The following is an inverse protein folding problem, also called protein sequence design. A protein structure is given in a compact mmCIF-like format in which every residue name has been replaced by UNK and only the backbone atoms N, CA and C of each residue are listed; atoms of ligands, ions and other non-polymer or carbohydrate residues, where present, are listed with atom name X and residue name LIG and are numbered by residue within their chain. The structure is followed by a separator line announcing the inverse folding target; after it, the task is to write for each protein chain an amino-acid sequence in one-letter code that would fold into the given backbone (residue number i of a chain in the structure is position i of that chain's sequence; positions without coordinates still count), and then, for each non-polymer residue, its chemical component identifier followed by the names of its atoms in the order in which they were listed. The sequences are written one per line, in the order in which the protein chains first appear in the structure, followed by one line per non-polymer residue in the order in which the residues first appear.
data_IF_827310877712
#
_entry.id   IF_827310877712
#
_cell.length_a   1.000
_cell.length_b   1.000
_cell.length_c   1.000
_cell.angle_alpha   90.00
_cell.angle_beta   90.00
_cell.angle_gamma   90.00
#
_symmetry.space_group_name_H-M   'P 1'
#
loop_
_entity.id
_entity.type
_entity.pdbx_description
1 polymer ?
#
# COMPACT_ATOMS: atom_id res chain seq x y z
N UNK A 1 -8.59 27.00 -4.99
CA UNK A 1 -8.73 25.73 -5.56
C UNK A 1 -8.24 25.77 -7.08
N UNK A 2 -6.79 26.15 -7.57
CA UNK A 2 -6.73 26.45 -8.98
C UNK A 2 -5.69 24.84 -9.69
N UNK A 3 -5.54 24.09 -9.22
CA UNK A 3 -5.19 23.19 -8.96
C UNK A 3 -5.87 21.78 -9.82
N UNK A 4 -6.69 22.16 -11.02
CA UNK A 4 -7.66 21.48 -11.53
C UNK A 4 -8.04 22.06 -12.92
N UNK A 5 -7.28 23.14 -13.73
CA UNK A 5 -7.51 23.62 -14.61
C UNK A 5 -7.23 22.47 -15.18
N UNK A 6 -6.31 21.64 -15.21
CA UNK A 6 -5.82 20.73 -16.73
C UNK A 6 -6.56 19.72 -17.18
N UNK A 7 -8.02 19.46 -16.14
CA UNK A 7 -8.81 18.61 -17.04
C UNK A 7 -10.10 18.87 -17.86
N UNK A 8 -9.70 19.17 -19.11
CA UNK A 8 -10.67 19.38 -20.12
C UNK A 8 -11.81 18.20 -19.68
N UNK A 9 -12.89 19.30 -18.70
CA UNK A 9 -14.06 18.68 -18.61
C UNK A 9 -14.90 18.10 -20.05
N UNK A 10 -14.66 18.55 -21.18
CA UNK A 10 -15.46 18.65 -22.25
C UNK A 10 -14.71 17.11 -22.67
N UNK A 11 -13.81 16.68 -22.65
CA UNK A 11 -12.89 15.24 -22.66
C UNK A 11 -14.03 14.28 -22.00
N UNK A 12 -14.33 14.68 -20.74
CA UNK A 12 -15.31 14.02 -19.60
C UNK A 12 -16.69 13.80 -20.02
N UNK A 13 -17.22 14.60 -20.47
CA UNK A 13 -18.50 14.73 -21.10
C UNK A 13 -18.88 14.07 -22.69
N UNK A 14 -17.38 13.77 -23.14
CA UNK A 14 -17.59 12.97 -24.32
C UNK A 14 -17.31 11.22 -24.33
N UNK A 15 -16.51 10.92 -23.13
CA UNK A 15 -16.76 9.54 -23.13
C UNK A 15 -17.96 8.82 -22.35
N UNK A 16 -18.69 9.93 -21.68
CA UNK A 16 -20.13 9.28 -21.01
C UNK A 16 -21.13 8.69 -22.12
N UNK A 17 -21.06 9.12 -23.11
CA UNK A 17 -22.14 8.56 -24.47
C UNK A 17 -21.73 7.44 -25.25
N UNK A 18 -21.00 6.36 -24.71
CA UNK A 18 -20.64 5.14 -24.79
C UNK A 18 -19.21 4.22 -24.00
N UNK A 19 -19.64 4.21 -22.87
CA UNK A 19 -19.04 3.56 -21.93
C UNK A 19 -19.42 3.63 -20.50
N UNK A 20 -19.00 2.13 -19.75
CA UNK A 20 -19.20 2.47 -18.29
C UNK A 20 -17.87 3.28 -17.33
N UNK A 21 -18.02 3.35 -16.08
CA UNK A 21 -16.56 3.75 -15.49
C UNK A 21 -15.34 3.31 -15.73
N UNK A 22 -15.02 2.55 -16.58
CA UNK A 22 -13.58 2.12 -17.19
C UNK A 22 -13.38 3.25 -17.82
N UNK A 23 -14.35 3.08 -19.31
CA UNK A 23 -13.85 3.42 -20.89
C UNK A 23 -13.28 4.87 -20.28
N UNK A 24 -14.51 5.74 -18.93
CA UNK A 24 -14.03 6.94 -19.20
C UNK A 24 -12.55 7.03 -17.90
N UNK A 25 -12.30 6.47 -17.30
CA UNK A 25 -11.12 6.35 -16.41
C UNK A 25 -9.83 6.08 -17.60
N UNK A 26 -9.87 5.48 -18.50
CA UNK A 26 -8.62 4.97 -19.41
C UNK A 26 -8.45 5.98 -19.90
N UNK A 27 -9.37 6.81 -19.95
CA UNK A 27 -8.95 8.08 -21.40
C UNK A 27 -8.17 8.88 -20.26
N UNK A 28 -8.26 8.69 -19.41
CA UNK A 28 -7.46 9.71 -17.84
C UNK A 28 -6.33 9.36 -18.05
N UNK A 29 -6.22 8.18 -17.56
CA UNK A 29 -4.41 7.46 -17.18
C UNK A 29 -3.21 7.97 -18.92
N UNK A 30 -2.45 9.11 -18.23
CA UNK A 30 -1.33 8.81 -19.10
C UNK A 30 -0.42 7.71 -18.50
N UNK A 31 -0.33 7.39 -19.96
CA UNK A 31 0.71 6.05 -20.27
C UNK A 31 2.08 6.46 -20.24
N UNK A 32 2.87 8.23 -20.31
CA UNK A 32 4.12 8.72 -20.54
C UNK A 32 4.34 8.76 -19.45
N UNK A 33 4.17 8.31 -18.25
CA UNK A 33 4.54 8.94 -16.77
C UNK A 33 5.98 8.19 -16.14
N UNK A 34 6.92 8.88 -15.95
CA UNK A 34 8.18 9.21 -15.37
C UNK A 34 8.10 9.63 -14.02
N UNK A 35 9.56 9.33 -13.79
CA UNK A 35 9.88 9.81 -12.22
C UNK A 35 9.95 11.53 -12.31
N UNK A 36 10.30 12.05 -13.29
CA UNK A 36 10.25 13.51 -13.49
C UNK A 36 8.88 14.04 -12.96
N UNK A 37 7.58 13.27 -13.54
CA UNK A 37 6.14 13.98 -13.30
C UNK A 37 6.25 13.72 -11.59
N UNK A 38 6.89 12.41 -10.92
CA UNK A 38 6.62 12.67 -9.11
C UNK A 38 7.47 14.22 -8.93
N UNK A 39 8.54 14.74 -9.48
CA UNK A 39 9.02 16.14 -9.72
C UNK A 39 8.47 17.05 -9.93
N UNK A 40 7.76 16.85 -10.88
CA UNK A 40 6.76 17.61 -11.73
C UNK A 40 5.51 18.28 -10.37
N UNK A 41 4.82 17.02 -9.75
CA UNK A 41 3.68 17.27 -9.14
C UNK A 41 4.44 17.77 -7.84
N UNK A 42 5.35 17.66 -7.32
CA UNK A 42 6.14 18.37 -6.42
C UNK A 42 5.68 19.94 -6.40
N UNK A 43 5.85 20.64 -7.62
CA UNK A 43 5.87 21.76 -7.86
C UNK A 43 4.48 22.70 -8.20
N UNK A 44 3.69 21.96 -8.00
CA UNK A 44 2.26 21.99 -7.87
C UNK A 44 1.66 21.69 -6.91
N UNK A 45 1.90 21.23 -5.75
CA UNK A 45 1.64 21.11 -4.51
C UNK A 45 2.50 21.52 -3.15
N UNK A 46 2.30 21.29 -2.14
CA UNK A 46 3.25 21.13 -0.91
C UNK A 46 2.76 20.28 -0.08
N UNK A 47 2.13 19.47 -0.34
CA UNK A 47 1.19 18.41 0.41
C UNK A 47 2.54 17.03 0.07
N UNK A 48 2.96 16.18 1.31
CA UNK A 48 3.50 15.00 1.00
C UNK A 48 3.06 14.05 -0.05
N UNK A 49 4.14 13.38 -0.60
CA UNK A 49 3.78 12.41 -1.59
C UNK A 49 4.57 11.57 -1.60
N UNK A 50 3.25 10.56 -1.52
CA UNK A 50 3.24 9.03 -0.94
C UNK A 50 3.32 8.22 -3.06
N UNK A 51 4.18 7.40 -3.08
CA UNK A 51 4.19 6.85 -4.56
C UNK A 51 3.92 5.28 -4.23
N UNK A 52 2.78 5.06 -4.62
CA UNK A 52 2.05 3.76 -4.33
C UNK A 52 2.11 2.73 -5.56
N UNK A 53 2.60 2.45 -5.13
CA UNK A 53 2.22 0.72 -6.58
C UNK A 53 3.91 -0.33 -5.97
N UNK A 54 5.18 0.36 -5.39
CA UNK A 54 6.22 -0.12 -5.51
C UNK A 54 6.39 -1.75 -5.22
N UNK A 55 6.84 -2.43 -5.65
CA UNK A 55 7.00 -3.84 -5.50
C UNK A 55 8.49 -4.17 -5.17
N UNK A 56 9.32 -3.50 -5.59
CA UNK A 56 11.15 -3.48 -6.15
C UNK A 56 11.60 -2.76 -5.35
N UNK A 57 12.82 -3.06 -5.05
CA UNK A 57 13.79 -2.41 -4.14
C UNK A 57 14.66 -0.96 -5.19
N UNK A 58 14.55 -1.61 -6.77
CA UNK A 58 14.77 0.00 -7.54
C UNK A 58 13.62 0.66 -8.02
N UNK A 59 12.64 0.73 -7.99
CA UNK A 59 11.79 1.49 -8.15
C UNK A 59 11.69 2.34 -6.62
N UNK A 60 12.24 1.83 -5.20
CA UNK A 60 12.03 2.31 -3.95
C UNK A 60 13.27 3.52 -4.28
N UNK A 61 14.29 2.88 -4.49
CA UNK A 61 15.89 4.34 -5.03
C UNK A 61 14.87 5.14 -5.56
N UNK A 62 14.29 4.79 -6.63
CA UNK A 62 14.31 5.66 -7.92
C UNK A 62 12.91 6.97 -7.17
N UNK A 63 12.22 6.24 -6.52
CA UNK A 63 10.67 6.58 -5.78
C UNK A 63 11.56 8.07 -4.71
N UNK A 64 13.06 7.53 -3.58
CA UNK A 64 13.23 8.76 -2.97
C UNK A 64 14.47 9.52 -3.52
N UNK A 65 14.93 9.37 -4.80
CA UNK A 65 15.78 9.99 -5.56
C UNK A 65 14.64 10.91 -6.20
N UNK A 66 13.25 11.03 -6.64
CA UNK A 66 12.67 11.74 -7.27
C UNK A 66 11.85 12.63 -5.99
N UNK A 67 11.94 11.98 -4.66
CA UNK A 67 11.48 13.28 -3.84
C UNK A 67 10.22 12.63 -3.17
N UNK A 68 9.59 11.44 -3.27
CA UNK A 68 8.94 10.63 -2.46
C UNK A 68 8.89 10.79 -1.17
N UNK A 69 7.80 11.22 -0.36
CA UNK A 69 7.65 11.91 1.13
C UNK A 69 7.42 10.09 2.19
N UNK A 70 6.99 9.34 1.05
CA UNK A 70 7.02 7.83 1.51
C UNK A 70 6.37 6.71 0.56
N UNK A 71 6.82 5.29 0.84
CA UNK A 71 6.38 4.33 -0.14
C UNK A 71 5.09 4.51 -0.25
N UNK A 72 4.47 3.25 -0.75
CA UNK A 72 3.35 2.33 0.22
C UNK A 72 3.35 1.30 -1.35
N UNK A 73 4.07 -0.11 -0.55
CA UNK A 73 4.16 -1.44 -1.17
C UNK A 73 2.71 -2.11 -1.23
N UNK A 74 2.66 -1.60 -2.66
CA UNK A 74 1.08 -2.35 -3.47
C UNK A 74 1.03 -2.69 -4.45
N UNK A 75 0.41 -4.06 -4.96
CA UNK A 75 0.02 -4.51 -6.14
C UNK A 75 -1.60 -4.15 -6.64
N UNK A 76 -2.30 -2.90 -5.74
CA UNK A 76 -3.10 -2.83 -6.44
C UNK A 76 -4.37 -3.22 -5.55
N UNK A 77 -4.11 -4.13 -5.19
CA UNK A 77 -4.90 -5.30 -4.48
C UNK A 77 -5.02 -6.34 -5.68
N UNK A 78 -4.20 -7.11 -6.01
CA UNK A 78 -4.06 -7.74 -7.24
C UNK A 78 -4.67 -7.72 -8.18
N UNK A 79 -5.16 -6.28 -8.71
CA UNK A 79 -5.97 -6.22 -10.21
C UNK A 79 -5.29 -5.56 -11.16
N UNK A 80 -3.99 -5.27 -11.12
CA UNK A 80 -3.31 -4.79 -11.95
C UNK A 80 -2.23 -5.68 -13.15
N UNK A 81 -0.73 -6.21 -12.27
CA UNK A 81 -0.28 -7.13 -13.08
C UNK A 81 -0.43 -8.40 -12.31
N UNK A 82 -0.90 -9.42 -13.06
CA UNK A 82 -1.38 -10.93 -12.70
C UNK A 82 0.42 -11.45 -12.29
N UNK A 83 0.49 -12.39 -11.22
CA UNK A 83 2.05 -13.47 -11.04
C UNK A 83 2.88 -12.11 -10.44
N UNK A 84 2.36 -10.98 -10.27
CA UNK A 84 3.35 -9.98 -9.11
C UNK A 84 3.23 -10.84 -7.43
N UNK A 85 4.55 -10.62 -7.13
CA UNK A 85 4.63 -10.82 -5.83
C UNK A 85 3.01 -10.17 -4.75
N UNK A 86 2.89 -11.01 -3.61
CA UNK A 86 1.78 -10.71 -2.67
C UNK A 86 2.86 -9.37 -1.67
N UNK A 87 2.32 -8.46 -1.08
CA UNK A 87 2.85 -7.27 -1.13
C UNK A 87 3.79 -7.21 0.28
N UNK A 88 3.34 -8.14 1.25
CA UNK A 88 3.58 -9.19 2.28
C UNK A 88 5.23 -9.39 2.31
N UNK A 89 5.22 -10.41 1.29
CA UNK A 89 6.63 -10.77 0.28
C UNK A 89 7.74 -9.63 -0.22
N UNK A 90 7.23 -9.08 -0.69
CA UNK A 90 7.86 -7.59 -1.44
C UNK A 90 8.31 -6.41 -0.22
N UNK A 91 7.46 -6.51 0.97
CA UNK A 91 7.74 -5.48 1.73
C UNK A 91 9.04 -5.32 2.30
N UNK A 92 9.55 -6.19 2.86
CA UNK A 92 10.66 -6.29 3.07
C UNK A 92 12.17 -6.04 2.38
N UNK A 93 12.14 -6.39 1.08
CA UNK A 93 12.90 -5.79 0.28
C UNK A 93 12.77 -4.13 -0.03
N UNK A 94 11.89 -3.58 -0.29
CA UNK A 94 11.34 -2.54 -0.50
C UNK A 94 12.20 -1.65 1.15
N UNK A 95 11.12 -1.69 1.93
CA UNK A 95 11.82 -1.32 3.23
C UNK A 95 13.45 -1.39 3.78
N UNK A 96 14.34 -2.44 3.07
CA UNK A 96 15.81 -2.66 3.26
C UNK A 96 16.05 -1.59 1.81
N UNK A 97 15.44 -1.29 0.91
CA UNK A 97 16.15 -0.20 0.34
C UNK A 97 16.24 1.04 0.03
N UNK A 98 14.86 1.63 1.21
CA UNK A 98 14.46 2.47 1.89
C UNK A 98 15.56 3.23 2.40
N UNK A 99 16.31 2.61 3.53
CA UNK A 99 17.46 2.65 4.28
C UNK A 99 16.62 3.53 5.38
N UNK A 100 15.45 3.48 5.78
CA UNK A 100 14.72 4.72 6.74
C UNK A 100 14.41 6.05 6.59
N UNK A 101 15.03 6.74 5.14
CA UNK A 101 14.63 7.93 4.61
C UNK A 101 13.38 8.29 4.43
N UNK A 102 12.59 7.26 4.15
CA UNK A 102 11.07 7.45 4.53
C UNK A 102 10.59 6.27 5.30
N UNK A 103 8.78 6.36 5.24
CA UNK A 103 8.28 5.87 5.90
C UNK A 103 7.62 4.51 4.49
N UNK A 104 7.71 3.49 5.00
CA UNK A 104 7.18 2.53 4.01
C UNK A 104 5.77 1.52 4.70
N UNK A 105 5.00 2.04 4.16
CA UNK A 105 3.41 1.74 4.13
C UNK A 105 3.30 0.44 3.42
N UNK A 106 1.68 -0.21 3.57
CA UNK A 106 1.71 -1.40 2.70
C UNK A 106 0.04 -1.88 2.64
N UNK A 107 -0.17 -2.28 1.50
CA UNK A 107 -1.68 -1.86 1.33
C UNK A 107 -1.88 -3.93 0.96
N UNK A 108 -2.84 -4.35 0.44
CA UNK A 108 -3.82 -5.49 -0.18
C UNK A 108 -2.92 -6.91 1.07
N UNK A 109 -4.08 -7.87 1.27
CA UNK A 109 -4.37 -8.44 1.74
C UNK A 109 -4.55 -8.64 3.23
N UNK A 110 -4.39 -7.46 3.82
CA UNK A 110 -4.42 -7.00 5.17
C UNK A 110 -6.01 -7.42 5.90
N UNK A 111 -6.32 -8.77 6.58
CA UNK A 111 -7.93 -8.95 6.85
C UNK A 111 -7.69 -9.08 8.12
N UNK A 112 -6.41 -9.17 9.28
CA UNK A 112 -6.68 -9.38 10.63
C UNK A 112 -5.50 -8.54 11.44
N UNK A 113 -5.63 -8.49 12.37
CA UNK A 113 -4.45 -8.37 13.36
C UNK A 113 -3.25 -8.20 13.45
N UNK A 114 -3.09 -9.79 13.19
CA UNK A 114 -1.67 -10.61 13.04
C UNK A 114 -1.63 -9.93 12.18
N UNK A 115 -2.19 -9.57 10.76
CA UNK A 115 -1.43 -9.36 9.42
C UNK A 115 -1.03 -8.24 9.75
N UNK A 116 -1.61 -7.16 10.07
CA UNK A 116 -1.04 -5.94 10.90
C UNK A 116 0.44 -6.15 11.43
N UNK A 117 0.28 -6.66 12.55
CA UNK A 117 1.13 -7.09 13.30
C UNK A 117 2.58 -7.60 12.36
N UNK A 118 2.71 -8.57 11.58
CA UNK A 118 3.72 -9.34 10.43
C UNK A 118 4.05 -8.15 9.51
N UNK A 119 2.96 -7.02 9.28
CA UNK A 119 3.71 -5.97 8.15
C UNK A 119 4.66 -5.04 8.81
N UNK A 120 4.06 -4.91 10.23
CA UNK A 120 4.92 -3.90 11.22
C UNK A 120 6.31 -4.37 11.66
N UNK A 121 6.26 -5.78 12.15
CA UNK A 121 7.12 -6.81 12.33
C UNK A 121 8.53 -6.88 10.75
N UNK A 122 7.99 -6.73 9.79
CA UNK A 122 8.90 -6.66 8.83
C UNK A 122 9.07 -5.14 8.50
N UNK A 123 8.73 -4.03 9.22
CA UNK A 123 9.57 -3.24 8.80
C UNK A 123 8.35 -1.85 8.28
N UNK A 124 6.76 -2.47 7.78
CA UNK A 124 6.32 -1.35 7.63
C UNK A 124 5.80 -0.21 8.91
N UNK A 125 6.05 1.03 8.47
CA UNK A 125 5.13 2.15 9.11
C UNK A 125 3.84 2.05 9.58
N UNK A 126 2.83 1.19 8.67
CA UNK A 126 1.24 1.14 8.98
C UNK A 126 0.96 0.73 7.70
N UNK A 127 -0.35 0.29 7.62
CA UNK A 127 -0.71 -0.46 6.57
C UNK A 127 -1.86 -0.02 6.23
N UNK A 128 -2.94 0.06 4.79
CA UNK A 128 -3.83 0.06 4.37
C UNK A 128 -4.68 -0.83 4.19
N UNK A 129 -6.19 -0.91 4.11
CA UNK A 129 -7.25 -1.85 3.93
C UNK A 129 -8.46 -1.26 2.91
N UNK A 130 -8.65 -1.50 1.49
CA UNK A 130 -9.11 -1.30 0.49
C UNK A 130 -10.79 -2.48 0.74
N UNK A 131 -10.86 -3.22 0.42
CA UNK A 131 -11.95 -3.95 0.11
C UNK A 131 -12.70 -4.42 1.35
N UNK A 132 -12.23 -4.46 2.70
CA UNK A 132 -13.20 -4.53 4.33
C UNK A 132 -13.86 -3.37 4.42
N UNK A 133 -13.41 -2.56 3.61
CA UNK A 133 -13.93 -0.89 3.85
C UNK A 133 -15.30 -0.99 2.98
N UNK A 134 -15.33 -1.52 1.62
CA UNK A 134 -16.42 -1.51 0.76
C UNK A 134 -17.74 -2.56 1.43
N UNK A 135 -16.82 -3.47 1.43
CA UNK A 135 -18.03 -4.83 1.72
C UNK A 135 -18.52 -4.73 3.53
N UNK A 136 -17.76 -3.43 4.07
CA UNK A 136 -18.95 -3.19 5.29
C UNK A 136 -19.16 -2.01 5.12
N UNK A 137 -19.12 -1.42 4.06
CA UNK A 137 -19.94 -0.41 3.82
C UNK A 137 -20.87 -1.01 3.55
N UNK A 138 -21.26 -1.73 2.54
CA UNK A 138 -22.51 -2.51 1.59
C UNK A 138 -23.22 -3.28 2.39
N UNK A 139 -22.60 -3.83 3.84
CA UNK A 139 -23.32 -4.68 4.62
C UNK A 139 -24.17 -3.83 5.60
N UNK A 140 -23.68 -2.76 6.53
CA UNK A 140 -23.91 -2.24 7.56
C UNK A 140 -23.79 -0.57 7.80
N UNK A 141 -23.38 -0.29 6.14
CA UNK A 141 -23.36 1.43 6.12
C UNK A 141 -21.81 1.99 7.02
N UNK A 142 -21.66 2.99 7.26
CA UNK A 142 -20.99 3.74 8.29
C UNK A 142 -20.74 2.61 9.61
N UNK A 143 -21.77 2.19 9.95
CA UNK A 143 -21.52 1.26 11.54
C UNK A 143 -20.86 0.23 10.76
N UNK A 144 -21.05 -0.64 10.14
CA UNK A 144 -20.11 -1.69 9.48
C UNK A 144 -18.40 -1.23 9.23
N UNK A 145 -18.36 0.22 8.37
CA UNK A 145 -17.21 0.47 8.63
C UNK A 145 -15.99 0.12 9.67
N UNK A 146 -16.90 1.12 10.75
CA UNK A 146 -16.38 1.63 12.19
C UNK A 146 -16.29 0.35 13.24
N UNK A 147 -17.40 -1.13 12.53
CA UNK A 147 -17.20 -2.19 13.45
C UNK A 147 -16.00 -3.01 12.67
N UNK A 148 -15.83 -3.00 11.17
CA UNK A 148 -14.58 -3.21 10.47
C UNK A 148 -13.44 -2.99 10.95
N UNK A 149 -13.16 -1.58 11.53
CA UNK A 149 -11.95 -1.18 11.84
C UNK A 149 -11.40 -1.26 13.63
N UNK A 150 -12.49 -1.24 14.45
CA UNK A 150 -12.58 -1.98 15.61
C UNK A 150 -12.15 -3.03 15.87
N UNK A 151 -12.83 -4.45 14.66
CA UNK A 151 -12.10 -5.35 15.19
C UNK A 151 -10.46 -5.71 14.86
N UNK A 152 -9.93 -4.98 13.61
CA UNK A 152 -8.75 -5.06 13.14
C UNK A 152 -7.65 -4.15 14.20
N UNK A 153 -8.55 -2.96 14.91
CA UNK A 153 -7.91 -2.36 16.16
C UNK A 153 -7.45 -3.51 17.47
N UNK A 154 -8.66 -4.50 17.82
CA UNK A 154 -8.78 -4.92 19.23
C UNK A 154 -8.06 -6.52 18.26
N UNK A 155 -8.13 -6.88 17.05
CA UNK A 155 -7.42 -8.08 17.17
C UNK A 155 -5.41 -7.30 16.97
N UNK A 156 -5.38 -6.58 16.75
CA UNK A 156 -3.68 -5.75 16.49
C UNK A 156 -3.45 -6.07 18.13
N UNK A 157 -4.54 -5.46 19.30
CA UNK A 157 -4.37 -5.43 20.61
C UNK A 157 -3.99 -6.48 20.91
N UNK A 158 -4.92 -7.19 20.90
CA UNK A 158 -4.70 -9.08 21.42
C UNK A 158 -3.19 -9.50 20.64
N UNK A 159 -2.90 -9.31 19.95
CA UNK A 159 -1.71 -10.25 19.05
C UNK A 159 -0.46 -9.32 19.65
N UNK A 160 -0.43 -8.07 19.83
CA UNK A 160 0.18 -7.32 20.41
C UNK A 160 0.76 -7.76 21.86
N UNK A 161 -0.40 -7.99 22.87
CA UNK A 161 -0.20 -8.39 24.26
C UNK A 161 0.30 -9.77 24.02
N UNK A 162 -0.10 -10.94 23.25
CA UNK A 162 0.47 -12.03 22.51
C UNK A 162 1.64 -12.04 22.90
N UNK A 163 2.32 -10.77 21.98
CA UNK A 163 3.31 -11.22 21.28
C UNK A 163 4.38 -10.34 22.71
N UNK A 164 3.84 -9.92 23.70
CA UNK A 164 4.96 -9.06 24.75
C UNK A 164 5.18 -7.80 24.04
N UNK A 165 4.69 -7.58 23.26
CA UNK A 165 4.79 -6.27 22.79
C UNK A 165 3.82 -5.04 23.24
N UNK A 166 4.32 -4.16 24.58
CA UNK A 166 3.55 -2.51 24.69
C UNK A 166 3.08 -1.91 24.34
N UNK A 167 4.12 -1.75 23.12
CA UNK A 167 4.29 -0.70 21.72
C UNK A 167 4.37 -1.21 20.47
N UNK A 168 4.29 -0.13 19.41
CA UNK A 168 4.66 -0.43 18.20
C UNK A 168 5.97 -0.50 18.06
N UNK A 169 6.87 0.22 18.71
CA UNK A 169 8.22 0.19 18.65
C UNK A 169 8.64 -1.21 19.13
N UNK A 170 8.25 -1.80 20.36
CA UNK A 170 8.27 -3.33 20.98
C UNK A 170 8.04 -3.65 19.27
N UNK A 171 7.10 -4.23 18.53
CA UNK A 171 7.43 -5.35 17.56
C UNK A 171 8.59 -5.05 16.67
N UNK A 172 9.77 -6.10 16.76
CA UNK A 172 10.93 -6.09 15.97
C UNK A 172 10.51 -7.43 14.69
N UNK A 173 11.67 -7.35 14.25
CA UNK A 173 11.66 -8.19 13.20
C UNK A 173 11.97 -10.06 14.17
N UNK A 174 12.17 -10.55 14.72
CA UNK A 174 12.37 -11.03 16.02
C UNK A 174 10.76 -12.38 15.94
N UNK A 175 9.68 -11.14 16.05
CA UNK A 175 8.64 -11.85 16.26
C UNK A 175 8.12 -12.56 15.17
N UNK A 176 8.46 -12.53 14.06
CA UNK A 176 7.98 -13.33 13.21
C UNK A 176 9.52 -14.35 12.30
N UNK A 177 8.80 -15.14 11.56
CA UNK A 177 9.64 -15.85 11.03
C UNK A 177 8.51 -16.25 9.55
N UNK A 178 9.45 -16.17 8.59
CA UNK A 178 8.87 -16.25 6.96
C UNK A 178 9.34 -17.53 6.65
N UNK A 179 8.59 -18.01 5.53
CA UNK A 179 8.88 -19.10 4.79
C UNK A 179 10.61 -19.04 4.32
N UNK A 180 10.80 -17.58 4.29
CA UNK A 180 12.19 -17.42 3.27
C UNK A 180 13.25 -17.49 4.76
N UNK A 181 12.69 -17.14 5.69
CA UNK A 181 14.05 -17.46 7.06
C UNK A 181 14.59 -18.78 7.31
N UNK A 182 13.57 -19.80 6.47
CA UNK A 182 13.53 -21.67 7.02
C UNK A 182 14.79 -22.35 6.32
N UNK A 183 15.57 -22.39 7.11
CA UNK A 183 16.53 -23.61 6.67
C UNK A 183 15.68 -24.11 5.13
N UNK A 184 16.69 -24.45 4.36
CA UNK A 184 16.15 -25.32 3.54
C UNK A 184 16.61 -26.37 3.51
N UNK A 185 15.87 -27.20 4.16
CA UNK A 185 16.17 -28.90 4.31
C UNK A 185 16.39 -29.19 2.82
N UNK A 186 17.62 -29.99 2.34
CA UNK A 186 17.84 -30.29 0.78
C UNK A 186 17.02 -31.78 1.51
N UNK A 187 16.53 -32.14 0.15
CA UNK A 187 16.07 -32.97 0.36
C UNK A 187 16.80 -34.71 0.80
N UNK A 188 16.83 -35.20 1.57
CA UNK A 188 17.65 -36.57 1.81
C UNK A 188 17.44 -37.30 0.50
N UNK A 189 18.26 -37.46 -0.64
CA UNK A 189 17.98 -38.08 -1.76
C UNK A 189 18.38 -39.94 -1.14
#
# INVERSE_FOLDING_TARGET
MKNFEVMDLEKLYKIKDNGGLISVTNGLYDQSLTWKDVKWLQTITPLPILVKGVLTAQDARLAIQAGASGIIVSNHGARQLDYVPATIMALEEVVQAAEGRVPIFMDGGVRRGTDVFKALALGASGVFIGRPVVFSLAAEGEAGIRKALKMLHDELEITMALCGCPSLKDITRDHVVTERDRPRIAPRL
#
